data_IF_622186399471
#
_entry.id   IF_622186399471
#
_cell.length_a   1.000
_cell.length_b   1.000
_cell.length_c   1.000
_cell.angle_alpha   90.00
_cell.angle_beta   90.00
_cell.angle_gamma   90.00
#
_symmetry.space_group_name_H-M   'P 1'
#
loop_
_entity.id
_entity.type
_entity.pdbx_description
1 polymer ?
#
# COMPACT_ATOMS: atom_id res chain seq x y z
N UNK A 1 16.00 -13.32 13.18
CA UNK A 1 14.63 -13.59 12.78
C UNK A 1 13.92 -12.60 12.08
N UNK A 2 13.75 -12.78 11.09
CA UNK A 2 12.62 -11.44 10.61
C UNK A 2 11.11 -12.43 9.85
N UNK A 3 10.02 -12.14 10.47
CA UNK A 3 8.70 -11.87 10.64
C UNK A 3 7.80 -11.76 9.57
N UNK A 4 8.22 -10.31 8.90
CA UNK A 4 7.79 -9.73 8.05
C UNK A 4 8.97 -8.51 7.52
N UNK A 5 8.61 -8.31 5.90
CA UNK A 5 8.87 -7.32 5.44
C UNK A 5 7.81 -5.71 4.55
N UNK A 6 7.86 -4.68 5.47
CA UNK A 6 7.24 -3.62 4.69
C UNK A 6 7.68 -3.09 3.46
N UNK A 7 7.01 -3.24 2.55
CA UNK A 7 8.06 -2.51 0.86
C UNK A 7 7.38 -1.15 0.96
N UNK A 8 8.40 -0.64 -0.16
CA UNK A 8 7.95 1.07 0.06
C UNK A 8 6.31 1.13 -1.48
N UNK A 9 6.54 0.31 -1.98
CA UNK A 9 5.57 0.04 -2.73
C UNK A 9 5.10 -1.74 -3.42
N UNK A 10 4.36 -1.95 -4.22
CA UNK A 10 3.91 -2.97 -4.67
C UNK A 10 5.22 -3.76 -5.61
N UNK A 11 5.94 -2.99 -6.56
CA UNK A 11 7.02 -3.36 -7.20
C UNK A 11 7.93 -4.01 -6.68
N UNK A 12 8.42 -3.54 -5.40
CA UNK A 12 9.37 -3.83 -4.71
C UNK A 12 8.93 -5.07 -4.04
N UNK A 13 7.70 -4.82 -3.40
CA UNK A 13 6.87 -6.20 -2.84
C UNK A 13 7.43 -7.47 -3.81
N UNK A 14 6.93 -7.37 -4.97
CA UNK A 14 6.72 -8.38 -5.93
C UNK A 14 8.63 -8.68 -6.26
N UNK A 15 9.22 -8.11 -6.17
CA UNK A 15 10.86 -7.86 -6.40
C UNK A 15 11.21 -8.61 -5.25
N UNK A 16 10.91 -8.37 -3.76
CA UNK A 16 11.17 -9.43 -2.81
C UNK A 16 10.85 -10.41 -2.63
N UNK A 17 9.30 -10.86 -2.96
CA UNK A 17 8.45 -11.98 -3.16
C UNK A 17 9.37 -13.09 -3.61
N UNK A 18 9.39 -12.58 -5.08
CA UNK A 18 10.36 -13.05 -6.42
C UNK A 18 11.25 -13.74 -5.46
N UNK A 19 12.25 -13.25 -5.52
CA UNK A 19 13.72 -13.00 -4.31
C UNK A 19 13.77 -14.35 -3.65
N UNK A 20 12.41 -14.09 -2.35
CA UNK A 20 12.65 -15.22 -1.41
C UNK A 20 12.18 -16.62 -1.76
N UNK A 21 11.29 -16.41 -3.15
CA UNK A 21 11.09 -17.69 -3.34
C UNK A 21 12.06 -18.44 -4.20
N UNK A 22 12.76 -17.70 -4.85
CA UNK A 22 14.23 -18.27 -5.54
C UNK A 22 14.86 -18.94 -4.17
N UNK A 23 14.86 -18.22 -3.56
CA UNK A 23 16.03 -19.14 -1.84
C UNK A 23 15.33 -19.91 -1.20
N UNK A 24 13.59 -20.65 -1.34
CA UNK A 24 13.29 -21.34 -0.51
C UNK A 24 12.49 -20.55 0.43
N UNK A 25 12.13 -19.71 0.39
CA UNK A 25 11.54 -19.07 1.29
C UNK A 25 10.40 -18.51 1.44
N UNK A 26 8.95 -19.56 1.86
CA UNK A 26 7.72 -18.84 1.53
C UNK A 26 7.29 -17.57 1.71
N UNK A 27 6.02 -17.19 1.26
CA UNK A 27 5.55 -15.82 1.34
C UNK A 27 4.12 -16.49 1.67
N UNK A 28 2.89 -16.23 2.52
CA UNK A 28 3.72 -15.57 4.16
C UNK A 28 4.23 -16.71 4.58
N UNK A 29 4.35 -17.56 4.91
CA UNK A 29 4.65 -18.27 6.02
C UNK A 29 5.78 -18.21 6.69
N UNK A 30 6.64 -18.13 6.07
CA UNK A 30 7.87 -17.91 6.48
C UNK A 30 8.34 -16.57 6.45
N UNK A 31 8.12 -15.64 5.98
CA UNK A 31 8.03 -14.08 5.76
C UNK A 31 6.72 -13.37 4.95
N UNK A 32 5.98 -12.34 6.26
CA UNK A 32 5.39 -11.95 5.36
C UNK A 32 5.61 -10.78 4.56
N UNK A 33 4.84 -10.50 3.45
CA UNK A 33 5.20 -8.81 2.34
C UNK A 33 4.00 -7.92 2.31
N UNK A 34 4.46 -6.81 2.60
CA UNK A 34 3.54 -5.90 1.82
C UNK A 34 3.98 -4.72 0.88
N UNK A 35 3.19 -3.91 1.01
CA UNK A 35 3.38 -3.13 -0.61
C UNK A 35 2.76 -2.09 0.03
N UNK A 36 2.21 -1.08 -1.05
CA UNK A 36 2.06 0.30 -1.36
C UNK A 36 1.67 0.66 -2.53
N UNK A 37 0.50 1.18 -2.84
CA UNK A 37 -0.32 1.98 -3.91
C UNK A 37 -1.26 1.03 -4.42
N UNK A 38 -1.54 -0.20 -4.31
CA UNK A 38 -2.49 -1.61 -5.23
C UNK A 38 -2.09 -1.06 -6.81
N UNK A 39 -1.09 -1.46 -7.14
CA UNK A 39 -0.18 -0.98 -8.30
C UNK A 39 -1.08 -2.44 -9.58
N UNK A 40 -1.34 -2.33 -10.52
CA UNK A 40 -1.59 -3.08 -11.83
C UNK A 40 -0.30 -4.40 -11.72
N UNK A 41 0.68 -3.48 -11.43
CA UNK A 41 1.98 -4.99 -11.46
C UNK A 41 1.63 -5.89 -10.04
N UNK A 42 1.44 -5.08 -8.93
CA UNK A 42 1.03 -5.97 -7.46
C UNK A 42 -0.33 -6.48 -7.85
N UNK A 43 -1.31 -6.17 -8.35
CA UNK A 43 -2.44 -6.75 -9.14
C UNK A 43 -2.00 -8.22 -9.60
N UNK A 44 -1.23 -7.96 -10.75
CA UNK A 44 -0.94 -9.07 -11.45
C UNK A 44 0.22 -10.23 -10.66
N UNK A 45 0.47 -9.91 -9.63
CA UNK A 45 1.59 -10.85 -8.69
C UNK A 45 0.83 -12.14 -9.07
N UNK A 46 1.54 -13.23 -9.02
CA UNK A 46 1.25 -14.83 -8.89
C UNK A 46 0.78 -15.09 -6.94
N UNK A 47 1.28 -14.25 -6.12
CA UNK A 47 0.59 -14.24 -4.81
C UNK A 47 0.33 -13.26 -4.65
N UNK A 48 -0.80 -12.79 -4.61
CA UNK A 48 -1.60 -11.30 -3.97
C UNK A 48 -0.97 -10.53 -3.19
N UNK A 49 -0.97 -9.36 -3.52
CA UNK A 49 0.24 -8.64 -2.36
C UNK A 49 -0.41 -7.87 -1.40
N UNK A 50 -0.64 -7.89 0.02
CA UNK A 50 -1.47 -7.02 0.78
C UNK A 50 -0.61 -5.12 0.44
N UNK A 51 -1.80 -4.40 0.76
CA UNK A 51 -1.59 -3.33 0.05
C UNK A 51 -2.27 -2.18 0.71
N UNK A 52 -1.74 -0.94 0.34
CA UNK A 52 -2.68 0.50 0.47
C UNK A 52 -3.20 0.85 -0.61
N UNK A 53 -4.50 0.82 -0.82
CA UNK A 53 -5.32 1.54 -1.97
C UNK A 53 -5.25 2.78 -1.59
N UNK A 54 -4.70 4.08 -2.45
CA UNK A 54 -5.07 5.25 -2.44
C UNK A 54 -6.47 5.57 -3.87
N UNK A 55 -7.32 6.37 -3.10
CA UNK A 55 -8.74 6.37 -4.49
C UNK A 55 -8.11 7.77 -4.90
N UNK A 56 -7.33 7.30 -6.37
CA UNK A 56 -6.89 8.06 -6.56
C UNK A 56 -7.66 8.87 -8.17
N UNK A 57 -8.67 8.48 -8.32
CA UNK A 57 -9.95 9.06 -9.07
C UNK A 57 -10.39 10.61 -8.31
N UNK A 58 -10.92 9.85 -7.11
CA UNK A 58 -11.05 11.00 -5.92
C UNK A 58 -9.97 11.63 -5.39
N UNK A 59 -8.61 11.57 -5.92
CA UNK A 59 -7.49 12.42 -5.00
C UNK A 59 -7.63 12.83 -5.92
N UNK A 60 -7.62 12.68 -7.65
CA UNK A 60 -7.61 13.99 -8.52
C UNK A 60 -8.69 14.70 -8.60
N UNK A 61 -10.02 14.35 -8.80
CA UNK A 61 -11.15 15.21 -8.40
C UNK A 61 -11.24 16.39 -7.36
N UNK A 62 -10.36 16.10 -6.11
CA UNK A 62 -10.55 16.41 -5.02
C UNK A 62 -9.33 17.75 -5.00
N UNK A 63 -8.32 17.40 -6.14
CA UNK A 63 -7.04 18.20 -6.38
C UNK A 63 -7.04 19.20 -7.30
N UNK A 64 -8.52 18.83 -8.17
CA UNK A 64 -8.65 19.70 -9.60
C UNK A 64 -9.48 20.73 -8.92
N UNK A 65 -10.61 20.84 -7.95
CA UNK A 65 -11.08 21.20 -7.33
C UNK A 65 -10.51 22.20 -6.44
N UNK A 66 -9.63 22.00 -6.07
CA UNK A 66 -8.68 22.76 -5.05
C UNK A 66 -7.96 23.66 -5.87
N UNK A 67 -7.97 23.69 -7.21
CA UNK A 67 -6.90 24.37 -8.33
C UNK A 67 -8.24 25.63 -8.57
N UNK A 68 -8.68 24.84 -8.95
CA UNK A 68 -9.91 25.73 -9.55
C UNK A 68 -10.34 26.61 -8.48
N UNK A 69 -10.49 26.39 -7.05
CA UNK A 69 -10.83 27.39 -5.94
C UNK A 69 -10.01 28.23 -6.24
N UNK A 70 -8.74 27.96 -6.09
CA UNK A 70 -7.58 29.03 -5.95
C UNK A 70 -7.25 29.98 -7.15
N UNK A 71 -7.51 29.25 -8.64
CA UNK A 71 -8.11 30.43 -9.52
C UNK A 71 -9.01 31.36 -9.51
N UNK A 72 -10.18 30.68 -8.63
CA UNK A 72 -11.48 31.71 -8.43
C UNK A 72 -10.98 32.84 -7.82
N UNK A 73 -10.95 32.31 -6.85
CA UNK A 73 -10.48 33.29 -5.54
C UNK A 73 -8.94 34.46 -5.51
N UNK A 74 -9.91 35.28 -5.03
CA UNK A 74 -9.00 36.72 -5.41
C UNK A 74 -7.77 36.86 -4.45
N UNK A 75 -6.70 37.18 -4.34
CA UNK A 75 -4.90 36.87 -3.97
C UNK A 75 -5.04 37.19 -2.36
N UNK A 76 -5.81 37.87 -2.33
CA UNK A 76 -5.83 38.13 -0.18
C UNK A 76 -5.98 37.07 0.25
N UNK A 77 -7.07 35.94 -0.11
CA UNK A 77 -7.20 35.15 0.50
C UNK A 77 -6.27 33.74 0.77
N UNK A 78 -4.80 33.67 1.11
CA UNK A 78 -4.08 33.17 1.47
C UNK A 78 -4.63 32.07 2.50
N UNK A 79 -5.08 31.29 2.13
CA UNK A 79 -5.96 29.96 3.29
C UNK A 79 -5.11 28.63 2.67
N UNK A 80 -4.34 28.26 3.30
CA UNK A 80 -4.03 26.86 3.08
C UNK A 80 -5.26 25.76 3.79
N UNK A 81 -5.80 25.71 2.03
CA UNK A 81 -6.42 24.13 2.99
C UNK A 81 -6.19 23.12 2.42
N UNK A 82 -6.45 21.97 4.21
CA UNK A 82 -5.74 20.76 3.80
C UNK A 82 -6.88 19.96 4.01
N UNK A 83 -6.91 19.36 2.47
CA UNK A 83 -8.04 18.33 2.56
C UNK A 83 -7.27 16.39 2.83
N UNK A 84 -8.04 15.97 3.57
CA UNK A 84 -7.22 14.67 3.72
C UNK A 84 -8.65 13.52 3.46
N UNK A 85 -7.75 12.19 2.46
CA UNK A 85 -8.72 10.72 2.10
C UNK A 85 -7.73 9.77 2.69
N UNK A 86 -8.93 9.43 3.29
CA UNK A 86 -8.31 7.39 3.74
C UNK A 86 -8.32 7.05 3.31
N UNK A 87 -6.49 6.38 3.21
CA UNK A 87 -6.55 5.16 2.54
C UNK A 87 -7.52 3.48 2.64
N UNK A 88 -7.65 2.56 2.04
CA UNK A 88 -7.63 1.58 2.63
C UNK A 88 -6.88 0.34 2.35
N UNK A 89 -6.38 -0.21 3.48
CA UNK A 89 -5.87 -1.71 3.29
C UNK A 89 -6.76 -2.48 2.81
N UNK A 90 -5.62 -2.97 1.87
CA UNK A 90 -6.20 -4.10 1.36
C UNK A 90 -5.45 -5.88 1.37
N UNK A 91 -6.10 -6.83 2.27
CA UNK A 91 -5.71 -7.70 2.79
C UNK A 91 -4.96 -8.57 1.50
N UNK A 92 -4.26 -9.35 0.80
CA UNK A 92 -4.41 -10.16 0.01
C UNK A 92 -3.27 -11.32 0.58
N UNK A 93 -3.13 -12.41 -0.05
CA UNK A 93 -1.82 -13.63 0.06
C UNK A 93 -0.68 -13.27 0.96
N UNK A 94 0.18 -12.32 0.47
CA UNK A 94 1.00 -11.96 0.82
C UNK A 94 1.27 -12.09 2.57
N UNK A 95 0.55 -11.67 3.34
CA UNK A 95 0.01 -11.86 4.54
C UNK A 95 -1.07 -12.32 5.18
N UNK A 96 -2.39 -13.14 4.59
CA UNK A 96 -3.46 -13.82 4.64
C UNK A 96 -2.75 -15.02 5.11
N UNK A 97 -3.01 -15.79 6.20
CA UNK A 97 -2.69 -17.13 6.67
C UNK A 97 -1.85 -17.30 7.51
N UNK A 98 -0.57 -15.96 7.71
CA UNK A 98 0.63 -16.38 8.70
C UNK A 98 0.09 -16.55 9.64
N UNK A 99 -0.05 -17.70 10.02
CA UNK A 99 0.06 -18.20 12.22
C UNK A 99 0.47 -17.25 12.63
N UNK A 100 0.51 -16.20 13.37
CA UNK A 100 0.79 -15.34 14.06
C UNK A 100 0.77 -16.77 15.47
N UNK A 101 1.89 -17.29 15.46
CA UNK A 101 1.87 -18.22 16.35
C UNK A 101 1.64 -17.84 18.02
N UNK A 102 0.39 -18.36 18.60
CA UNK A 102 -0.10 -17.61 19.95
C UNK A 102 1.19 -17.90 21.04
N UNK A 103 2.41 -18.42 20.41
CA UNK A 103 3.38 -18.38 21.56
C UNK A 103 3.81 -16.75 21.71
N UNK A 104 4.00 -16.74 20.50
CA UNK A 104 4.34 -15.21 20.89
C UNK A 104 3.51 -14.35 22.01
N UNK A 105 2.40 -15.07 22.99
CA UNK A 105 1.84 -14.28 24.21
C UNK A 105 2.50 -14.48 25.37
N UNK A 106 3.07 -15.13 25.35
CA UNK A 106 3.98 -14.90 26.79
C UNK A 106 5.06 -14.19 26.95
#
# INVERSE_FOLDING_TARGET
CLDAAVCYNDQIALAVISMLEEKGISVPEDIAVTGYDNSLIGQSSPIGITTIAHPQEKLGEMAAELILEKIRKVPEEESSVKRLISPELIVRESTAGKNLSTETKK
#
